data_IF_607443598112
#
_entry.id   IF_607443598112
#
_cell.length_a   1.000
_cell.length_b   1.000
_cell.length_c   1.000
_cell.angle_alpha   90.00
_cell.angle_beta   90.00
_cell.angle_gamma   90.00
#
_symmetry.space_group_name_H-M   'P 1'
#
loop_
_entity.id
_entity.type
_entity.pdbx_description
1 polymer ?
#
# COMPACT_ATOMS: atom_id res chain seq x y z
N UNK A 1 -26.91 12.83 -64.50
CA UNK A 1 -26.69 11.48 -63.54
C UNK A 1 -25.38 12.21 -62.65
N UNK A 2 -25.73 12.42 -61.01
CA UNK A 2 -24.69 12.38 -60.37
C UNK A 2 -24.15 10.98 -60.07
N UNK A 3 -23.01 11.18 -59.80
CA UNK A 3 -21.92 10.13 -58.92
C UNK A 3 -21.24 11.03 -57.96
N UNK A 4 -21.81 11.11 -57.16
CA UNK A 4 -20.66 11.99 -55.95
C UNK A 4 -19.99 10.84 -55.58
N UNK A 5 -18.78 10.99 -56.10
CA UNK A 5 -17.29 10.24 -55.35
C UNK A 5 -17.17 10.99 -53.76
N UNK A 6 -17.53 11.67 -52.99
CA UNK A 6 -16.93 11.81 -51.83
C UNK A 6 -16.32 10.38 -51.09
N UNK A 7 -15.11 10.37 -50.81
CA UNK A 7 -14.54 10.34 -49.12
C UNK A 7 -13.35 9.47 -49.79
N UNK A 8 -12.08 10.89 -50.13
CA UNK A 8 -10.57 10.36 -49.34
C UNK A 8 -10.40 10.78 -48.25
N UNK A 9 -10.34 9.93 -47.59
CA UNK A 9 -10.57 9.90 -45.38
C UNK A 9 -8.11 10.20 -45.53
N UNK A 10 -8.83 11.84 -45.02
CA UNK A 10 -7.96 12.41 -44.35
C UNK A 10 -7.51 11.66 -43.32
N UNK A 11 -7.07 10.32 -43.08
CA UNK A 11 -6.54 9.64 -41.82
C UNK A 11 -5.43 10.38 -41.55
N UNK A 12 -5.12 11.12 -40.30
CA UNK A 12 -4.56 11.75 -39.93
C UNK A 12 -3.66 10.52 -39.38
N UNK A 13 -2.10 11.17 -39.92
CA UNK A 13 -0.70 10.55 -39.49
C UNK A 13 -0.71 10.12 -37.84
N UNK A 14 -1.21 9.23 -36.95
CA UNK A 14 -0.71 9.24 -35.73
C UNK A 14 0.62 9.21 -35.84
N UNK A 15 1.43 10.40 -35.18
CA UNK A 15 2.59 10.80 -35.21
C UNK A 15 2.85 9.11 -33.77
N UNK A 16 3.55 8.73 -34.47
CA UNK A 16 4.03 7.70 -33.37
C UNK A 16 5.13 8.43 -32.40
N UNK A 17 4.36 8.77 -31.10
CA UNK A 17 5.04 9.18 -29.92
C UNK A 17 5.61 8.38 -29.56
N UNK A 18 6.76 8.39 -29.52
CA UNK A 18 7.34 7.33 -28.67
C UNK A 18 6.84 6.85 -27.51
N UNK A 19 6.26 5.93 -27.21
CA UNK A 19 5.86 5.61 -25.68
C UNK A 19 7.16 5.50 -25.22
N UNK A 20 7.25 6.07 -24.19
CA UNK A 20 8.03 6.39 -23.46
C UNK A 20 8.42 4.57 -22.55
N UNK A 21 9.42 4.25 -22.98
CA UNK A 21 9.61 2.26 -23.07
C UNK A 21 9.91 2.70 -22.04
N UNK A 22 9.79 1.83 -20.71
CA UNK A 22 10.14 1.53 -19.73
C UNK A 22 9.80 2.25 -18.46
N UNK A 23 8.65 2.46 -18.55
CA UNK A 23 8.11 2.93 -16.73
C UNK A 23 7.77 1.54 -15.83
N UNK A 24 9.11 0.63 -16.10
CA UNK A 24 9.14 -0.27 -14.90
C UNK A 24 9.45 0.11 -13.79
N UNK A 25 8.69 0.42 -12.67
CA UNK A 25 8.76 1.40 -11.78
C UNK A 25 9.97 0.34 -10.51
N UNK A 26 10.95 1.43 -11.23
CA UNK A 26 12.45 0.45 -10.18
C UNK A 26 11.63 0.31 -9.02
N UNK A 27 11.85 -1.02 -8.07
CA UNK A 27 11.57 -1.09 -6.69
C UNK A 27 12.40 -0.13 -5.87
N UNK A 28 11.84 0.29 -4.50
CA UNK A 28 12.77 1.33 -3.53
C UNK A 28 14.17 0.41 -3.60
N UNK A 29 15.51 1.25 -3.36
CA UNK A 29 16.66 0.76 -3.13
C UNK A 29 17.00 -0.53 -2.64
N UNK A 30 16.33 -0.53 -1.55
CA UNK A 30 16.03 -1.78 -0.65
C UNK A 30 15.07 -2.49 -1.01
N UNK A 31 14.44 -3.29 -1.87
CA UNK A 31 13.85 -4.07 -1.97
C UNK A 31 14.12 -4.96 -3.09
N UNK A 32 14.60 -5.80 -2.85
CA UNK A 32 15.38 -6.69 -3.92
C UNK A 32 14.89 -7.90 -4.37
N UNK A 33 13.64 -8.16 -3.70
CA UNK A 33 12.50 -9.72 -3.50
C UNK A 33 11.09 -9.17 -3.29
N UNK A 34 10.52 -9.96 -3.72
CA UNK A 34 9.05 -9.66 -2.76
C UNK A 34 8.51 -10.31 -1.72
N UNK A 35 9.76 -10.79 -1.07
CA UNK A 35 10.00 -11.55 0.07
C UNK A 35 10.45 -9.83 0.98
N UNK A 36 11.52 -9.08 0.66
CA UNK A 36 11.86 -8.09 0.88
C UNK A 36 10.61 -6.69 0.63
N UNK A 37 9.75 -6.91 -0.27
CA UNK A 37 8.89 -6.01 -0.19
C UNK A 37 7.33 -6.23 0.75
N UNK A 38 7.28 -7.72 1.35
CA UNK A 38 6.39 -8.46 2.39
C UNK A 38 7.11 -7.61 3.31
N UNK A 39 8.02 -7.52 3.58
CA UNK A 39 8.49 -7.36 5.31
C UNK A 39 9.06 -5.65 5.43
N UNK A 40 8.90 -5.15 4.19
CA UNK A 40 9.00 -3.77 4.20
C UNK A 40 7.25 -3.09 4.84
N UNK A 41 6.54 -4.06 3.95
CA UNK A 41 5.29 -4.02 4.10
C UNK A 41 4.64 -3.68 5.46
N UNK A 42 5.26 -4.97 6.27
CA UNK A 42 5.15 -5.11 7.26
C UNK A 42 5.95 -4.10 8.62
N UNK A 43 7.15 -3.68 8.31
CA UNK A 43 7.74 -2.83 8.91
C UNK A 43 7.07 -1.27 8.67
N UNK A 44 6.57 -0.95 7.71
CA UNK A 44 6.19 0.11 7.71
C UNK A 44 4.70 0.19 8.69
N UNK A 45 3.85 -0.52 8.38
CA UNK A 45 2.39 -0.95 8.88
C UNK A 45 2.95 -0.64 10.46
N UNK A 46 4.16 -1.35 11.19
CA UNK A 46 3.75 -1.84 12.30
C UNK A 46 4.64 0.03 13.02
N UNK A 47 4.95 0.31 12.09
CA UNK A 47 5.61 1.57 12.78
C UNK A 47 4.65 2.72 12.36
N UNK A 48 3.93 2.43 11.84
CA UNK A 48 3.05 3.49 11.70
C UNK A 48 1.76 3.12 12.72
N UNK A 49 1.16 2.01 13.16
CA UNK A 49 0.22 1.73 14.25
C UNK A 49 1.29 2.38 15.59
N UNK A 50 2.45 2.32 15.41
CA UNK A 50 2.50 2.83 16.80
C UNK A 50 2.42 4.38 17.23
N UNK A 51 2.68 4.98 15.60
CA UNK A 51 2.89 6.67 15.83
C UNK A 51 0.95 6.96 15.66
N UNK A 52 0.23 6.12 15.40
CA UNK A 52 -1.32 6.12 15.45
C UNK A 52 -1.49 5.69 16.93
N UNK A 53 -1.12 5.27 17.89
CA UNK A 53 -1.51 4.07 18.76
C UNK A 53 -1.86 5.81 19.76
N UNK A 54 -0.77 7.29 19.72
CA UNK A 54 -1.24 8.28 20.66
C UNK A 54 -2.54 8.86 19.73
N UNK A 55 -3.71 9.15 20.47
CA UNK A 55 -4.41 9.55 19.59
C UNK A 55 -4.43 11.38 19.53
N UNK A 56 -3.10 11.97 20.50
CA UNK A 56 -2.77 13.25 20.07
C UNK A 56 -1.96 13.52 19.03
N UNK A 57 -0.94 12.79 18.36
CA UNK A 57 -0.68 12.79 17.33
C UNK A 57 -0.73 13.45 15.95
N UNK A 58 0.15 14.55 15.85
CA UNK A 58 -0.80 15.85 14.62
C UNK A 58 0.22 14.59 13.23
N UNK A 59 -1.36 14.71 12.79
CA UNK A 59 -0.68 13.89 11.09
C UNK A 59 -0.68 15.39 10.02
N UNK A 60 0.64 15.30 9.88
CA UNK A 60 0.41 16.80 8.79
C UNK A 60 1.00 18.25 9.81
N UNK A 61 0.95 18.25 10.89
CA UNK A 61 1.47 19.13 11.76
C UNK A 61 -0.55 19.69 12.16
N UNK A 62 -1.47 19.17 12.04
CA UNK A 62 -2.18 19.43 12.39
C UNK A 62 -3.01 18.03 13.19
N UNK A 63 -3.72 18.12 14.50
CA UNK A 63 -4.82 16.98 15.39
C UNK A 63 -5.65 17.53 14.34
N UNK A 64 -5.80 15.66 14.41
CA UNK A 64 -7.16 14.86 13.88
C UNK A 64 -7.89 14.46 14.53
N UNK A 65 -9.03 13.69 14.27
CA UNK A 65 -10.51 13.30 15.03
C UNK A 65 -9.61 12.40 15.57
N UNK A 66 -9.90 11.48 16.70
CA UNK A 66 -9.73 9.80 17.24
C UNK A 66 -10.79 9.08 16.70
N UNK A 67 -11.88 9.30 15.83
CA UNK A 67 -12.17 8.57 14.66
C UNK A 67 -11.27 8.55 13.49
N UNK A 68 -10.35 9.47 12.68
CA UNK A 68 -9.48 9.21 11.72
C UNK A 68 -8.57 8.59 12.63
N UNK A 69 -7.97 8.46 13.51
CA UNK A 69 -6.66 7.92 14.13
C UNK A 69 -7.40 6.23 14.15
N UNK A 70 -8.30 5.87 14.72
CA UNK A 70 -9.58 5.02 14.72
C UNK A 70 -9.32 3.77 13.76
N UNK A 71 -9.85 4.79 12.18
CA UNK A 71 -10.28 4.17 10.86
C UNK A 71 -9.05 3.81 10.39
N UNK A 72 -7.76 4.49 10.95
CA UNK A 72 -6.30 4.02 10.18
C UNK A 72 -5.74 3.55 10.43
N UNK A 73 -5.65 2.97 12.12
CA UNK A 73 -5.16 2.07 12.98
C UNK A 73 -5.23 0.88 12.42
N UNK A 74 -7.27 0.92 12.42
CA UNK A 74 -7.94 -0.13 11.26
C UNK A 74 -7.60 -0.46 9.97
N UNK A 75 -7.19 0.17 8.86
CA UNK A 75 -6.77 0.39 7.54
C UNK A 75 -5.06 -0.79 7.85
N UNK A 76 -4.50 -0.07 8.74
CA UNK A 76 -3.09 -0.95 8.94
C UNK A 76 -2.93 -2.23 9.19
N UNK A 77 -4.14 -2.63 10.33
CA UNK A 77 -4.38 -3.93 10.39
C UNK A 77 -4.96 -4.64 9.29
N UNK A 78 -5.87 -4.38 8.21
CA UNK A 78 -6.29 -4.62 7.38
C UNK A 78 -5.20 -5.28 6.15
N UNK A 79 -3.93 -3.71 6.22
CA UNK A 79 -2.90 -4.00 5.10
C UNK A 79 -2.13 -5.43 5.76
N UNK A 80 -1.79 -5.60 6.92
CA UNK A 80 -1.06 -6.36 7.22
C UNK A 80 -1.32 -7.60 7.36
N UNK A 81 -2.77 -7.84 7.21
CA UNK A 81 -3.87 -9.36 7.24
C UNK A 81 -3.26 -9.52 5.71
N UNK A 82 -3.50 -8.84 5.14
CA UNK A 82 -3.44 -9.24 2.96
C UNK A 82 -2.06 -9.42 2.93
N UNK A 83 -0.83 -8.45 3.67
CA UNK A 83 0.48 -8.66 4.01
C UNK A 83 0.58 -10.42 3.53
N UNK A 84 0.02 -10.81 4.96
CA UNK A 84 0.28 -12.31 5.35
C UNK A 84 -0.17 -13.03 4.50
N UNK A 85 -1.33 -13.30 3.71
CA UNK A 85 -1.79 -13.72 2.87
C UNK A 85 -1.58 -14.00 1.85
N UNK A 86 -0.54 -12.26 1.36
CA UNK A 86 -0.04 -12.49 -0.01
C UNK A 86 1.27 -13.41 0.44
N UNK A 87 1.77 -13.44 1.29
CA UNK A 87 3.20 -14.42 1.97
C UNK A 87 2.64 -15.68 1.96
N UNK A 88 1.68 -15.42 2.77
CA UNK A 88 0.98 -17.02 2.34
C UNK A 88 0.86 -17.95 0.87
N UNK A 89 0.19 -17.23 0.10
CA UNK A 89 -0.14 -17.58 -1.08
C UNK A 89 1.55 -17.82 -2.10
N UNK A 90 2.15 -17.21 -1.77
CA UNK A 90 3.36 -16.96 -2.72
C UNK A 90 4.39 -18.17 -1.80
N UNK A 91 4.36 -18.29 -0.80
CA UNK A 91 5.73 -19.12 -0.02
C UNK A 91 4.91 -19.62 0.90
N UNK A 92 4.04 -20.19 1.16
CA UNK A 92 3.17 -21.01 1.85
C UNK A 92 3.14 -20.74 3.28
N UNK A 93 3.23 -21.98 4.34
CA UNK A 93 3.34 -21.60 5.67
C UNK A 93 4.49 -21.27 6.13
N UNK A 94 5.10 -21.70 6.06
CA UNK A 94 6.53 -21.14 6.42
C UNK A 94 6.94 -20.05 6.32
N UNK A 95 6.28 -19.32 5.54
CA UNK A 95 6.72 -17.52 5.40
C UNK A 95 5.40 -16.71 5.88
N UNK A 96 4.66 -17.40 6.47
CA UNK A 96 3.35 -16.68 7.75
C UNK A 96 4.16 -16.06 8.41
N UNK A 97 4.71 -14.51 8.82
CA UNK A 97 5.08 -13.87 9.80
C UNK A 97 3.71 -14.03 10.64
N UNK A 98 3.87 -14.24 11.87
CA UNK A 98 2.65 -14.63 12.97
C UNK A 98 2.01 -13.33 13.86
N UNK A 99 1.33 -13.33 13.07
CA UNK A 99 -0.07 -11.98 12.98
C UNK A 99 0.24 -12.69 14.78
N UNK A 100 0.47 -11.60 15.12
CA UNK A 100 -0.05 -11.49 17.31
C UNK A 100 -0.93 -10.57 17.01
N UNK A 101 -2.04 -10.58 17.40
CA UNK A 101 -3.07 -9.86 18.07
C UNK A 101 -2.90 -9.85 19.62
N UNK A 102 -2.02 -9.20 19.85
CA UNK A 102 -1.99 -9.42 21.41
C UNK A 102 -0.76 -8.19 22.11
N UNK A 103 -0.10 -7.87 20.97
CA UNK A 103 1.04 -7.01 22.48
C UNK A 103 1.14 -5.54 22.34
N UNK A 104 -0.31 -5.23 22.67
CA UNK A 104 -0.97 -4.08 23.58
C UNK A 104 -0.88 -4.66 24.74
N UNK A 105 -0.24 -4.62 25.86
CA UNK A 105 -0.36 -3.77 27.42
C UNK A 105 -0.76 -5.32 28.16
N UNK A 106 0.87 -5.73 28.47
CA UNK A 106 1.06 -5.89 29.73
C UNK A 106 1.42 -4.73 30.94
N UNK A 107 0.30 -3.76 31.00
CA UNK A 107 0.98 -2.50 32.49
C UNK A 107 0.73 -3.22 33.75
N UNK A 108 1.35 -3.16 34.41
CA UNK A 108 0.95 -3.25 35.80
C UNK A 108 -0.18 -2.77 36.20
N UNK A 109 -1.31 -3.74 36.74
CA UNK A 109 -1.95 -2.63 37.58
C UNK A 109 -1.38 -1.95 38.59
N UNK A 110 -1.79 -0.69 38.64
CA UNK A 110 -1.07 -0.50 40.28
C UNK A 110 -2.37 -0.28 41.06
N UNK A 111 -2.70 -1.20 41.53
CA UNK A 111 -4.19 -1.33 42.71
C UNK A 111 -3.90 0.16 43.75
N UNK A 112 -4.68 0.83 43.46
CA UNK A 112 -5.03 2.08 44.53
C UNK A 112 -5.27 1.89 46.04
#
# INVERSE_FOLDING_TARGET
MSNDDSRDAKTPVRRNVPTPDNYTPRPPADVNSIRDALETLERLTDAMLERLHDPSAEIGGKPRSQETHREARRRCREIRAETSQLGLLLYGPEATIPYRPGDSSEWPEIDE
#
